data_IF_827572954536
#
_entry.id   IF_827572954536
#
_cell.length_a   1.000
_cell.length_b   1.000
_cell.length_c   1.000
_cell.angle_alpha   90.00
_cell.angle_beta   90.00
_cell.angle_gamma   90.00
#
_symmetry.space_group_name_H-M   'P 1'
#
loop_
_entity.id
_entity.type
_entity.pdbx_description
1 polymer ?
#
# COMPACT_ATOMS: atom_id res chain seq x y z
N UNK A 1 0.59 -11.40 -18.83
CA UNK A 1 -0.56 -11.76 -17.45
C UNK A 1 -0.26 -10.02 -16.53
N UNK A 2 -0.69 -8.95 -16.75
CA UNK A 2 -0.35 -7.57 -16.10
C UNK A 2 -1.34 -7.26 -14.98
N UNK A 3 -2.40 -8.01 -14.22
CA UNK A 3 -3.44 -7.73 -13.33
C UNK A 3 -2.86 -9.04 -12.09
N UNK A 4 -1.68 -9.32 -12.31
CA UNK A 4 -1.37 -10.70 -11.00
C UNK A 4 -2.33 -10.13 -9.67
N UNK A 5 -1.19 -8.79 -9.44
CA UNK A 5 -1.51 -8.57 -7.82
C UNK A 5 -3.16 -8.36 -7.73
N UNK A 6 -3.62 -7.16 -8.49
CA UNK A 6 -4.89 -7.24 -8.25
C UNK A 6 -6.32 -8.22 -8.49
N UNK A 7 -5.85 -9.25 -8.42
CA UNK A 7 -6.81 -10.20 -9.13
C UNK A 7 -6.34 -11.67 -7.96
N UNK A 8 -5.34 -11.71 -7.59
CA UNK A 8 -4.81 -12.85 -6.93
C UNK A 8 -4.22 -12.60 -5.47
N UNK A 9 -3.25 -11.36 -5.39
CA UNK A 9 -2.77 -10.77 -3.87
C UNK A 9 -3.69 -9.89 -3.11
N UNK A 10 -4.31 -9.06 -3.54
CA UNK A 10 -4.80 -7.90 -3.12
C UNK A 10 -5.50 -7.01 -4.28
N UNK A 11 -6.43 -6.53 -4.01
CA UNK A 11 -7.44 -5.88 -4.59
C UNK A 11 -7.37 -4.45 -4.60
N UNK A 12 -7.86 -3.33 -5.52
CA UNK A 12 -7.75 -2.08 -6.04
C UNK A 12 -8.30 -1.41 -4.79
N UNK A 13 -9.66 -1.46 -4.34
CA UNK A 13 -9.91 -0.98 -2.94
C UNK A 13 -9.40 -1.40 -1.41
N UNK A 14 -8.72 -2.59 -1.09
CA UNK A 14 -7.94 -2.50 0.05
C UNK A 14 -6.79 -2.03 -0.28
N UNK A 15 -5.85 -1.98 -1.26
CA UNK A 15 -4.57 -1.03 -1.57
C UNK A 15 -4.76 0.32 -1.42
N UNK A 16 -6.08 0.82 -2.20
CA UNK A 16 -6.61 2.36 -2.24
C UNK A 16 -6.84 2.46 -0.91
N UNK A 17 -8.03 2.06 0.00
CA UNK A 17 -8.05 2.34 1.27
C UNK A 17 -7.48 2.25 2.01
N UNK A 18 -6.70 1.62 2.42
CA UNK A 18 -5.81 1.36 3.68
C UNK A 18 -4.05 2.00 3.41
N UNK A 19 -4.01 2.56 2.08
CA UNK A 19 -2.97 3.25 2.14
C UNK A 19 -3.46 5.00 2.29
N UNK A 20 -4.25 4.76 1.60
CA UNK A 20 -5.08 6.26 1.93
C UNK A 20 -5.18 6.62 3.36
N UNK A 21 -5.55 5.74 4.19
CA UNK A 21 -5.11 5.52 5.91
C UNK A 21 -3.96 6.08 6.15
N UNK A 22 -2.84 5.28 5.60
CA UNK A 22 -1.80 5.76 6.14
C UNK A 22 -1.30 7.13 6.10
N UNK A 23 -1.64 7.56 4.56
CA UNK A 23 -0.79 8.25 4.21
C UNK A 23 -2.02 9.72 3.94
N UNK A 24 -3.07 9.94 5.53
CA UNK A 24 -4.11 10.58 5.48
C UNK A 24 -3.60 12.40 6.17
N UNK A 25 -4.25 13.48 5.65
CA UNK A 25 -3.24 14.57 6.05
C UNK A 25 -2.79 14.51 7.73
N UNK A 26 -3.75 13.81 8.61
CA UNK A 26 -3.28 13.50 10.05
C UNK A 26 -2.06 13.40 9.82
N UNK A 27 -1.46 12.61 9.13
CA UNK A 27 0.39 12.59 9.37
C UNK A 27 1.27 13.45 8.57
N UNK A 28 0.30 14.10 7.77
CA UNK A 28 1.43 14.79 6.47
C UNK A 28 2.08 15.27 7.17
N UNK A 29 2.43 15.69 7.90
CA UNK A 29 4.00 16.62 8.82
C UNK A 29 5.04 15.56 8.69
N UNK A 30 4.95 14.51 9.59
CA UNK A 30 5.43 13.65 10.09
C UNK A 30 5.97 13.06 8.59
N UNK A 31 4.95 12.59 7.22
CA UNK A 31 5.67 12.38 6.48
C UNK A 31 6.59 13.11 6.07
N UNK A 32 6.38 14.10 5.44
CA UNK A 32 6.98 15.68 5.22
C UNK A 32 8.40 15.95 5.61
N UNK A 33 8.56 15.54 6.98
CA UNK A 33 9.58 15.80 7.50
C UNK A 33 10.42 14.28 7.37
N UNK A 34 9.39 13.76 7.07
CA UNK A 34 10.81 12.23 6.60
C UNK A 34 10.99 12.13 5.09
N UNK A 35 10.14 12.41 4.06
CA UNK A 35 10.76 12.93 2.87
C UNK A 35 11.78 13.79 2.63
N UNK A 36 11.51 14.86 3.65
CA UNK A 36 11.99 15.96 3.37
C UNK A 36 12.57 16.85 2.22
N UNK A 37 11.66 16.71 1.21
CA UNK A 37 11.54 17.10 0.07
C UNK A 37 11.19 19.09 -0.31
N UNK A 38 11.56 19.86 -0.86
CA UNK A 38 11.79 21.62 -0.76
C UNK A 38 9.94 21.41 -1.56
N UNK A 39 8.98 22.00 -0.55
CA UNK A 39 7.87 22.02 -1.03
C UNK A 39 7.64 23.72 -1.91
N UNK A 40 8.87 24.36 -2.15
CA UNK A 40 8.47 25.55 -2.24
C UNK A 40 9.07 25.70 -4.09
N UNK A 41 9.47 24.16 -4.38
CA UNK A 41 9.59 24.34 -5.58
C UNK A 41 9.20 23.72 -6.50
N UNK A 42 9.46 23.44 -7.99
CA UNK A 42 8.37 22.67 -8.99
C UNK A 42 9.31 21.77 -9.00
N UNK A 43 9.37 20.65 -8.28
CA UNK A 43 9.60 18.95 -8.64
C UNK A 43 9.09 17.90 -9.22
N UNK A 44 9.65 17.59 -9.72
CA UNK A 44 9.33 16.06 -10.63
C UNK A 44 9.50 15.14 -9.39
N UNK A 45 8.21 14.23 -9.58
CA UNK A 45 8.59 13.16 -8.35
C UNK A 45 7.82 11.85 -9.32
N UNK A 46 8.17 10.79 -9.27
CA UNK A 46 8.09 9.81 -9.58
C UNK A 46 7.74 8.67 -8.59
N UNK A 47 6.47 8.22 -8.40
CA UNK A 47 6.43 6.96 -7.88
C UNK A 47 6.12 5.78 -8.43
N UNK A 48 6.89 4.74 -8.15
CA UNK A 48 7.42 3.57 -8.51
C UNK A 48 6.46 2.33 -7.92
N UNK A 49 5.66 1.45 -8.91
CA UNK A 49 4.50 0.83 -7.74
C UNK A 49 3.75 1.31 -6.88
N UNK A 50 3.03 2.34 -7.93
CA UNK A 50 1.78 3.52 -7.23
C UNK A 50 0.55 2.52 -7.07
N UNK A 51 0.43 1.02 -7.38
CA UNK A 51 -1.10 0.84 -7.17
C UNK A 51 -2.06 1.60 -7.73
N UNK A 52 -3.30 2.12 -6.84
CA UNK A 52 -4.01 2.16 -7.61
C UNK A 52 -4.17 3.86 -6.86
N UNK A 53 -2.84 4.56 -6.54
CA UNK A 53 -2.85 5.66 -6.74
C UNK A 53 -2.88 6.61 -5.09
N UNK A 54 -3.10 5.76 -3.93
CA UNK A 54 -3.44 6.71 -2.97
C UNK A 54 -2.04 7.44 -2.17
N UNK A 55 -0.99 7.44 -2.64
CA UNK A 55 0.00 7.93 -2.32
C UNK A 55 0.20 9.03 -2.90
N UNK A 56 0.62 8.36 -4.59
CA UNK A 56 0.30 9.86 -5.69
C UNK A 56 -0.42 10.82 -5.30
N UNK A 57 -1.70 10.44 -5.04
CA UNK A 57 -2.72 11.81 -4.37
C UNK A 57 -2.40 12.29 -3.11
N UNK A 58 -1.66 11.81 -2.40
CA UNK A 58 -1.19 12.36 -1.03
C UNK A 58 0.26 13.27 -1.16
N UNK A 59 0.73 12.78 -2.29
CA UNK A 59 2.17 13.68 -2.39
C UNK A 59 1.73 14.89 -3.83
N UNK A 60 0.18 14.57 -4.89
CA UNK A 60 -0.10 15.64 -5.28
C UNK A 60 -0.93 16.88 -4.38
N UNK A 61 -1.63 16.48 -3.31
CA UNK A 61 -2.15 17.51 -1.96
C UNK A 61 -0.89 18.08 -1.63
N UNK A 62 -0.28 17.21 -0.99
CA UNK A 62 0.93 17.92 -0.26
C UNK A 62 2.45 18.91 -1.02
N UNK A 63 2.33 18.40 -2.42
CA UNK A 63 3.05 19.49 -2.82
C UNK A 63 2.54 20.05 -3.85
N UNK A 64 1.79 20.86 -4.16
CA UNK A 64 1.18 21.72 -5.14
C UNK A 64 1.53 21.82 -6.12
N UNK A 65 3.35 22.13 -6.01
CA UNK A 65 3.70 22.69 -7.18
C UNK A 65 4.41 21.51 -7.72
N UNK A 66 4.15 20.09 -7.56
CA UNK A 66 5.06 19.31 -8.00
C UNK A 66 4.16 18.52 -9.19
N UNK A 67 5.27 18.09 -10.30
CA UNK A 67 4.34 17.03 -11.44
C UNK A 67 4.56 15.83 -10.84
N UNK A 68 3.74 15.04 -10.57
CA UNK A 68 3.80 13.58 -10.03
C UNK A 68 3.02 12.72 -11.47
N UNK A 69 4.34 11.83 -11.25
CA UNK A 69 4.68 11.04 -11.92
C UNK A 69 4.43 9.31 -11.48
N UNK A 70 3.37 8.44 -12.09
CA UNK A 70 2.94 7.38 -11.03
C UNK A 70 2.63 5.89 -12.24
N UNK A 71 3.91 5.33 -11.56
CA UNK A 71 3.66 3.59 -12.61
C UNK A 71 3.55 2.79 -12.27
N UNK A 72 2.77 1.69 -12.35
CA UNK A 72 2.49 -0.04 -11.83
C UNK A 72 2.49 -0.37 -13.17
N UNK A 73 3.09 -1.77 -13.06
CA UNK A 73 2.44 -2.92 -13.67
C UNK A 73 1.17 -3.18 -14.29
N UNK A 74 0.78 -3.42 -12.76
CA UNK A 74 -1.01 -3.76 -12.85
C UNK A 74 -2.02 -2.71 -13.83
N UNK A 75 -2.81 -2.66 -14.68
CA UNK A 75 -3.37 -2.00 -15.76
C UNK A 75 -4.60 -2.13 -15.01
N UNK A 76 -4.94 -2.90 -14.20
CA UNK A 76 -6.61 -2.29 -13.19
C UNK A 76 -6.54 -1.90 -12.23
N UNK A 77 -5.12 -1.63 -11.48
CA UNK A 77 -4.89 -0.92 -10.75
C UNK A 77 -4.31 0.52 -11.11
N UNK A 78 -4.09 0.60 -12.28
CA UNK A 78 -3.65 2.21 -12.91
C UNK A 78 -5.17 2.67 -13.46
N UNK A 79 -6.01 1.69 -13.76
CA UNK A 79 -7.47 2.22 -13.99
C UNK A 79 -8.35 2.81 -13.19
N UNK A 80 -7.94 2.05 -12.01
CA UNK A 80 -8.80 2.51 -10.84
C UNK A 80 -7.78 3.62 -10.29
N UNK A 81 -6.67 4.08 -10.32
CA UNK A 81 -5.90 5.21 -9.62
C UNK A 81 -6.18 6.46 -10.47
N UNK A 82 -6.89 6.58 -11.96
CA UNK A 82 -6.94 7.55 -13.29
C UNK A 82 -8.32 7.92 -12.52
N UNK A 83 -9.54 6.61 -12.36
CA UNK A 83 -10.52 7.06 -12.16
C UNK A 83 -10.88 7.85 -10.22
N UNK A 84 -10.14 7.48 -9.63
CA UNK A 84 -10.27 8.31 -8.25
C UNK A 84 -9.33 9.49 -7.81
N UNK A 85 -7.49 9.85 -8.69
CA UNK A 85 -7.10 10.69 -8.68
C UNK A 85 -6.56 11.27 -9.65
N UNK A 86 -6.63 12.94 -9.43
CA UNK A 86 -6.59 13.80 -10.46
C UNK A 86 -5.76 14.51 -10.24
N UNK A 87 -5.01 14.71 -11.46
CA UNK A 87 -3.43 15.89 -11.43
C UNK A 87 -2.59 14.96 -11.90
N UNK A 88 -2.51 13.73 -11.49
CA UNK A 88 -1.52 12.80 -11.61
C UNK A 88 -1.09 12.37 -12.93
N UNK A 89 -0.18 12.01 -13.76
CA UNK A 89 0.49 11.37 -14.50
C UNK A 89 0.15 9.54 -14.42
N UNK A 90 -0.73 9.09 -14.35
CA UNK A 90 -0.48 8.04 -14.34
C UNK A 90 -0.38 6.85 -15.58
N UNK A 91 -0.07 5.79 -15.55
CA UNK A 91 1.29 5.08 -16.44
C UNK A 91 0.92 3.27 -16.49
N UNK A 92 0.58 2.80 -16.77
CA UNK A 92 1.39 1.29 -16.93
C UNK A 92 2.83 1.27 -17.58
N UNK A 93 3.74 0.74 -16.68
CA UNK A 93 4.94 0.62 -16.79
C UNK A 93 5.58 -0.19 -15.96
N UNK A 94 7.18 -1.15 -16.17
CA UNK A 94 7.45 -1.79 -15.31
C UNK A 94 9.15 -1.15 -14.35
N UNK A 95 8.76 -1.58 -13.34
CA UNK A 95 10.07 -0.64 -12.14
C UNK A 95 11.24 -1.26 -12.93
N UNK A 96 11.39 -2.22 -13.63
CA UNK A 96 12.82 -3.09 -13.98
C UNK A 96 13.45 -1.97 -15.52
N UNK A 97 12.35 -1.81 -16.04
CA UNK A 97 12.69 -0.77 -17.32
C UNK A 97 11.72 0.36 -17.36
N UNK A 98 11.94 1.60 -16.85
CA UNK A 98 11.18 2.53 -16.81
C UNK A 98 11.32 3.36 -17.82
N UNK A 99 10.41 4.14 -18.84
CA UNK A 99 9.76 4.76 -19.90
C UNK A 99 10.51 6.35 -20.17
N UNK A 100 11.71 6.16 -19.13
CA UNK A 100 12.23 7.75 -18.71
C UNK A 100 13.77 8.09 -19.48
N UNK A 101 13.89 9.58 -19.50
CA UNK A 101 15.24 9.42 -19.88
C UNK A 101 16.25 9.53 -18.62
N UNK A 102 17.45 9.22 -18.43
CA UNK A 102 18.19 9.49 -17.31
C UNK A 102 18.22 10.75 -16.98
N UNK A 103 18.32 11.46 -15.78
CA UNK A 103 18.31 12.50 -14.75
C UNK A 103 16.76 12.78 -14.89
N UNK A 104 15.44 12.52 -14.36
CA UNK A 104 14.65 13.14 -15.81
C UNK A 104 13.75 13.91 -13.85
N UNK A 105 14.01 13.21 -12.69
CA UNK A 105 13.12 13.40 -11.46
C UNK A 105 14.06 13.82 -10.15
N UNK A 106 13.43 14.71 -9.70
CA UNK A 106 14.04 15.49 -8.75
C UNK A 106 14.24 14.31 -7.05
N UNK A 107 12.64 13.64 -7.02
CA UNK A 107 12.54 12.45 -6.01
C UNK A 107 12.11 11.26 -6.80
N UNK A 108 12.42 9.91 -7.07
CA UNK A 108 11.69 8.80 -6.74
C UNK A 108 11.24 7.89 -5.57
N UNK A 109 9.69 7.26 -5.82
CA UNK A 109 9.49 7.04 -4.22
C UNK A 109 9.00 5.91 -4.50
N UNK A 110 9.31 4.84 -3.41
CA UNK A 110 8.07 3.56 -4.13
C UNK A 110 7.58 3.22 -2.64
N UNK A 111 6.72 2.52 -2.14
CA UNK A 111 5.89 2.00 -1.13
C UNK A 111 5.65 0.61 -0.80
N UNK A 112 5.80 -0.21 -0.31
CA UNK A 112 5.73 -1.80 -0.27
C UNK A 112 6.34 -2.32 -1.30
N UNK A 113 7.41 -2.35 -2.09
CA UNK A 113 7.38 -2.70 -3.55
C UNK A 113 8.91 -3.41 -3.43
N UNK A 114 9.93 -2.61 -2.81
CA UNK A 114 11.66 -3.38 -2.86
C UNK A 114 11.16 -4.50 -2.34
N UNK A 115 10.16 -5.40 -1.78
CA UNK A 115 10.51 -6.60 -1.56
C UNK A 115 10.15 -7.72 -2.38
N UNK A 116 9.40 -7.28 -3.63
CA UNK A 116 9.10 -8.03 -4.79
C UNK A 116 9.44 -7.90 -6.17
N UNK A 117 10.77 -7.35 -6.23
CA UNK A 117 11.55 -7.05 -7.76
C UNK A 117 13.22 -7.29 -7.05
N UNK A 118 13.44 -7.22 -8.13
CA UNK A 118 15.17 -7.89 -7.99
C UNK A 118 15.75 -6.43 -7.26
N UNK A 119 16.59 -6.72 -7.01
CA UNK A 119 17.19 -5.54 -6.40
C UNK A 119 18.21 -4.40 -6.92
N UNK A 120 18.78 -4.99 -8.32
CA UNK A 120 19.86 -4.23 -9.02
C UNK A 120 18.98 -3.97 -9.86
N UNK A 121 18.13 -4.28 -10.81
CA UNK A 121 17.09 -3.42 -11.48
C UNK A 121 16.32 -2.59 -11.15
N UNK A 122 15.69 -2.67 -9.54
CA UNK A 122 15.11 -2.29 -8.73
C UNK A 122 15.52 -0.43 -8.68
N UNK A 123 16.60 -0.82 -7.76
CA UNK A 123 17.50 0.47 -7.42
C UNK A 123 18.30 1.20 -8.99
N UNK A 124 18.90 0.02 -10.01
CA UNK A 124 19.66 0.84 -10.67
C UNK A 124 18.61 1.59 -11.69
N UNK A 125 17.27 1.40 -12.17
CA UNK A 125 16.25 2.15 -12.80
C UNK A 125 16.07 3.39 -11.49
N UNK A 126 15.77 3.32 -10.79
CA UNK A 126 15.66 4.43 -9.66
C UNK A 126 16.90 5.95 -9.91
N UNK A 127 18.12 5.20 -9.42
CA UNK A 127 19.33 6.18 -9.44
C UNK A 127 19.60 6.65 -11.47
N UNK A 128 19.20 5.39 -12.36
CA UNK A 128 19.20 6.13 -13.20
C UNK A 128 18.22 7.18 -14.36
N UNK A 129 17.06 7.20 -13.18
CA UNK A 129 15.83 7.73 -13.96
C UNK A 129 15.87 9.45 -12.42
N UNK A 130 16.92 9.36 -11.65
CA UNK A 130 17.17 10.33 -10.73
C UNK A 130 18.16 10.83 -11.32
N UNK A 131 17.93 12.81 -10.99
CA UNK A 131 18.62 14.01 -11.24
C UNK A 131 20.04 13.52 -10.35
N UNK A 132 21.06 14.35 -10.53
CA UNK A 132 21.84 14.40 -9.60
C UNK A 132 21.78 15.53 -8.56
N UNK A 133 21.94 15.44 -7.29
CA UNK A 133 21.13 15.73 -6.15
C UNK A 133 20.05 14.75 -5.86
N UNK A 134 19.31 14.22 -6.69
CA UNK A 134 17.93 13.91 -6.67
C UNK A 134 17.84 12.87 -5.16
N UNK A 135 16.61 12.49 -4.88
CA UNK A 135 16.17 11.82 -3.72
C UNK A 135 15.51 10.60 -3.91
N UNK A 136 16.10 9.61 -3.32
CA UNK A 136 15.15 7.78 -3.36
C UNK A 136 14.37 7.85 -2.30
N UNK A 137 13.18 7.26 -2.49
CA UNK A 137 12.80 6.99 -0.78
C UNK A 137 12.25 5.76 -1.16
N UNK A 138 12.44 5.21 -0.41
CA UNK A 138 11.75 3.40 -0.29
C UNK A 138 11.04 3.14 1.15
N UNK A 139 9.76 3.28 1.19
CA UNK A 139 8.99 2.86 1.91
C UNK A 139 8.84 1.43 2.14
N UNK A 140 8.77 0.77 3.46
CA UNK A 140 8.24 -0.45 3.81
C UNK A 140 7.67 -0.90 4.79
N UNK A 141 6.34 -1.30 4.85
CA UNK A 141 5.58 -2.04 6.11
C UNK A 141 6.68 -2.62 6.39
N UNK A 142 7.17 -2.82 7.75
CA UNK A 142 8.00 -4.08 8.86
C UNK A 142 6.88 -4.59 9.65
N UNK A 143 6.12 -4.24 10.32
CA UNK A 143 5.43 -5.00 11.27
C UNK A 143 4.34 -4.26 11.87
N UNK A 144 3.51 -5.07 11.96
CA UNK A 144 1.81 -4.18 12.73
C UNK A 144 1.42 -5.05 14.10
N UNK A 145 0.39 -4.35 14.49
CA UNK A 145 -0.51 -4.96 15.52
C UNK A 145 -2.15 -4.54 15.00
N UNK A 146 -2.63 -6.24 15.30
CA UNK A 146 -3.75 -6.34 14.38
C UNK A 146 -4.44 -6.49 15.90
N UNK A 147 -5.01 -5.95 16.68
CA UNK A 147 -6.41 -6.33 17.38
C UNK A 147 -7.40 -6.22 17.49
N UNK A 148 -8.73 -6.99 16.73
CA UNK A 148 -9.65 -6.51 16.30
C UNK A 148 -10.77 -7.42 17.16
N UNK A 149 -11.57 -7.07 18.49
CA UNK A 149 -11.75 -7.91 19.08
C UNK A 149 -13.96 -8.23 18.17
N UNK A 150 -13.58 -7.26 17.48
CA UNK A 150 -15.37 -7.71 16.21
C UNK A 150 -15.47 -8.26 15.50
N UNK A 151 -14.25 -9.66 15.27
CA UNK A 151 -13.69 -10.57 14.33
C UNK A 151 -13.42 -11.76 14.92
N UNK A 152 -15.01 -12.37 15.63
CA UNK A 152 -15.17 -13.25 16.15
C UNK A 152 -16.13 -14.10 14.76
N UNK A 153 -15.52 -15.16 14.09
CA UNK A 153 -16.03 -15.74 13.10
C UNK A 153 -16.57 -16.98 13.53
N UNK A 154 -17.99 -16.66 12.47
CA UNK A 154 -19.02 -17.66 12.88
C UNK A 154 -18.13 -19.47 12.78
N UNK A 155 -19.01 -20.54 13.14
CA UNK A 155 -18.16 -21.90 12.67
C UNK A 155 -18.38 -21.43 10.88
N UNK A 156 -19.01 -21.17 10.06
CA UNK A 156 -19.12 -21.35 9.02
C UNK A 156 -18.09 -20.52 8.37
N UNK A 157 -17.61 -19.56 8.84
CA UNK A 157 -16.72 -18.97 8.38
C UNK A 157 -14.81 -19.41 9.00
N UNK A 158 -14.99 -20.02 9.99
CA UNK A 158 -13.79 -20.83 10.32
C UNK A 158 -13.43 -22.06 9.52
N UNK A 159 -14.90 -23.02 9.09
CA UNK A 159 -14.69 -23.89 8.32
C UNK A 159 -13.96 -23.45 6.47
N UNK A 160 -14.95 -21.98 6.67
CA UNK A 160 -14.60 -21.39 4.68
C UNK A 160 -12.74 -21.47 5.26
N UNK A 161 -12.26 -20.66 5.92
CA UNK A 161 -10.88 -20.25 5.76
C UNK A 161 -10.43 -21.17 6.46
N UNK A 162 -10.85 -22.10 7.09
CA UNK A 162 -9.63 -23.68 6.81
C UNK A 162 -9.42 -24.58 5.70
N UNK A 163 -10.67 -24.51 4.71
CA UNK A 163 -10.65 -24.89 3.74
C UNK A 163 -9.71 -23.87 2.51
N UNK A 164 -9.80 -22.52 2.76
CA UNK A 164 -9.02 -21.76 2.03
C UNK A 164 -7.68 -21.87 2.26
N UNK A 165 -6.84 -22.35 3.40
CA UNK A 165 -5.91 -21.94 3.71
C UNK A 165 -4.93 -23.33 3.28
N UNK A 166 -5.47 -24.47 2.92
CA UNK A 166 -4.91 -25.85 2.30
C UNK A 166 -4.43 -25.79 1.14
N UNK A 167 -5.05 -24.64 0.01
CA UNK A 167 -4.93 -24.42 -1.28
C UNK A 167 -4.30 -22.91 -1.30
N UNK A 168 -3.76 -22.07 -0.09
CA UNK A 168 -3.20 -20.82 -0.17
C UNK A 168 -1.73 -21.02 -0.72
N UNK A 169 -1.39 -20.83 -1.84
CA UNK A 169 0.08 -20.69 -2.35
C UNK A 169 0.52 -19.38 -3.07
N UNK A 170 -0.28 -18.95 -3.18
CA UNK A 170 -0.12 -17.43 -3.82
C UNK A 170 1.11 -16.24 -3.22
N UNK A 171 1.68 -17.10 -2.31
CA UNK A 171 3.00 -15.85 -2.00
C UNK A 171 4.08 -16.47 -2.77
N UNK A 172 3.91 -17.71 -2.63
CA UNK A 172 4.83 -18.62 -3.45
C UNK A 172 4.79 -18.89 -4.83
N UNK A 173 3.95 -18.75 -5.56
CA UNK A 173 3.37 -18.81 -6.81
C UNK A 173 3.80 -17.58 -7.76
N UNK A 174 3.75 -16.66 -7.00
CA UNK A 174 4.15 -15.08 -7.47
C UNK A 174 4.82 -14.52 -6.84
N UNK A 175 5.95 -15.21 -6.70
CA UNK A 175 7.41 -14.59 -5.91
C UNK A 175 6.92 -13.34 -5.17
N UNK A 176 5.83 -13.28 -4.24
CA UNK A 176 5.49 -12.10 -3.39
C UNK A 176 6.55 -12.02 -1.93
N UNK A 177 7.32 -11.24 -1.79
CA UNK A 177 8.32 -10.81 -0.70
C UNK A 177 9.62 -11.90 -0.95
N UNK A 178 10.01 -12.40 -2.69
CA UNK A 178 11.13 -12.69 -2.34
C UNK A 178 11.84 -12.15 -1.85
N UNK A 179 12.21 -11.04 -2.58
CA UNK A 179 13.59 -10.14 -2.10
C UNK A 179 13.34 -9.61 -0.85
N UNK A 180 12.62 -9.77 -0.39
CA UNK A 180 12.96 -9.16 1.70
C UNK A 180 13.84 -9.18 2.06
N UNK A 181 14.33 -8.12 2.54
CA UNK A 181 15.56 -7.78 3.39
C UNK A 181 15.69 -6.95 4.34
N UNK A 182 15.93 -8.09 5.58
CA UNK A 182 15.97 -6.55 6.87
C UNK A 182 15.93 -5.65 7.11
N UNK A 183 15.70 -4.32 8.00
CA UNK A 183 15.74 -3.75 8.39
C UNK A 183 17.66 -2.99 8.34
N UNK A 184 17.97 -4.18 8.90
CA UNK A 184 19.68 -3.67 8.69
C UNK A 184 20.56 -3.87 7.55
N UNK A 185 19.79 -4.39 6.99
CA UNK A 185 20.55 -4.96 5.33
C UNK A 185 20.18 -4.13 4.00
N UNK A 186 18.78 -3.15 4.11
CA UNK A 186 18.21 -2.61 3.33
C UNK A 186 19.25 -0.78 3.29
N UNK A 187 19.84 -0.37 4.20
CA UNK A 187 20.67 0.46 3.98
C UNK A 187 21.65 0.15 3.15
N UNK A 188 22.27 -0.68 3.55
CA UNK A 188 23.52 -1.07 2.81
C UNK A 188 23.37 -2.09 1.52
N UNK A 189 22.56 -1.93 0.92
CA UNK A 189 21.46 -2.26 -0.33
C UNK A 189 21.30 -1.69 -1.01
N UNK A 190 21.19 -0.13 -0.89
CA UNK A 190 20.69 0.75 -1.35
C UNK A 190 22.07 1.61 -1.72
N UNK A 191 23.39 1.63 -0.57
CA UNK A 191 24.63 2.09 -0.35
C UNK A 191 25.13 1.81 -1.78
N UNK A 192 25.11 -0.51 -1.95
CA UNK A 192 25.72 -0.83 -2.90
C UNK A 192 25.30 -0.19 -4.15
N UNK A 193 24.32 0.31 -4.65
CA UNK A 193 23.77 0.40 -5.95
C UNK A 193 24.31 2.00 -6.27
N UNK A 194 24.90 2.61 -5.23
CA UNK A 194 25.85 3.91 -5.70
C UNK A 194 25.25 5.18 -4.81
N UNK A 195 24.10 5.20 -4.07
CA UNK A 195 23.24 6.07 -3.17
C UNK A 195 23.83 6.37 -1.68
N UNK A 196 23.89 7.44 -2.25
CA UNK A 196 24.81 8.40 -0.55
C UNK A 196 23.90 8.71 0.08
N UNK A 197 24.87 9.35 0.82
CA UNK A 197 23.69 9.94 2.77
C UNK A 197 22.76 9.11 3.47
N UNK A 198 22.96 7.80 3.03
CA UNK A 198 21.72 6.79 3.37
C UNK A 198 21.51 7.13 4.51
N UNK A 199 19.99 7.01 4.85
CA UNK A 199 19.33 7.39 6.04
C UNK A 199 17.70 6.70 6.56
N UNK A 200 17.73 6.38 7.37
CA UNK A 200 16.46 5.06 7.64
C UNK A 200 15.38 6.46 8.74
N UNK A 201 14.40 5.84 8.65
CA UNK A 201 12.98 6.82 9.51
C UNK A 201 12.18 5.48 9.59
N UNK A 202 11.60 5.62 10.79
CA UNK A 202 10.81 4.94 11.02
C UNK A 202 8.72 5.60 11.74
N UNK A 203 7.95 5.63 10.96
CA UNK A 203 6.65 5.69 11.03
C UNK A 203 5.97 4.63 11.98
N UNK A 204 5.51 5.16 12.83
CA UNK A 204 4.19 4.43 13.01
C UNK A 204 3.06 5.14 12.99
N UNK A 205 2.22 4.44 12.49
CA UNK A 205 0.66 4.77 12.06
C UNK A 205 -0.28 3.68 12.45
N UNK A 206 -0.64 4.51 13.95
CA UNK A 206 -2.17 3.61 14.41
C UNK A 206 -3.48 4.00 13.83
N UNK A 207 -4.17 3.15 13.86
CA UNK A 207 -5.86 3.21 13.13
C UNK A 207 -6.41 2.95 14.31
N UNK A 208 -6.89 3.10 15.13
CA UNK A 208 -7.93 2.96 16.18
C UNK A 208 -9.22 3.97 16.26
N UNK A 209 -10.48 3.30 15.23
CA UNK A 209 -11.56 4.25 15.13
C UNK A 209 -12.14 4.85 16.24
N UNK A 210 -11.91 4.23 17.66
CA UNK A 210 -12.57 4.62 18.52
C UNK A 210 -12.09 5.98 19.75
N UNK A 211 -10.32 6.16 18.80
CA UNK A 211 -9.76 7.25 19.57
C UNK A 211 -10.17 8.64 19.08
N UNK A 212 -10.49 9.20 20.04
CA UNK A 212 -10.97 10.83 19.76
C UNK A 212 -10.24 11.82 18.75
N UNK A 213 -9.22 11.38 18.56
CA UNK A 213 -8.11 12.38 17.36
C UNK A 213 -8.64 12.03 16.18
N UNK A 214 -9.80 10.81 15.55
CA UNK A 214 -10.02 10.53 14.43
C UNK A 214 -11.76 11.51 14.26
N UNK A 215 -11.83 11.67 13.37
CA UNK A 215 -13.09 12.36 13.23
C UNK A 215 -14.17 10.93 12.63
N UNK A 216 -15.26 11.90 12.85
CA UNK A 216 -16.59 9.96 12.45
C UNK A 216 -16.33 9.83 11.13
N UNK A 217 -16.36 10.86 10.23
CA UNK A 217 -15.68 9.98 8.76
C UNK A 217 -14.49 9.27 8.72
N UNK A 218 -13.37 9.63 9.73
CA UNK A 218 -12.23 9.26 9.68
C UNK A 218 -11.92 7.56 10.16
N UNK A 219 -12.80 7.46 10.88
CA UNK A 219 -13.34 6.51 11.59
C UNK A 219 -14.25 5.58 11.46
N UNK A 220 -14.99 5.76 9.91
CA UNK A 220 -15.89 4.76 9.07
C UNK A 220 -15.07 4.61 8.45
N UNK A 221 -13.82 5.30 7.22
CA UNK A 221 -13.11 5.04 6.60
C UNK A 221 -12.25 3.62 6.96
N UNK A 222 -12.03 3.88 8.49
CA UNK A 222 -10.65 2.50 9.23
C UNK A 222 -11.74 1.08 9.15
N UNK A 223 -12.81 1.40 9.78
CA UNK A 223 -13.76 0.70 9.64
C UNK A 223 -13.60 -0.43 8.01
N UNK A 224 -14.20 0.60 7.11
CA UNK A 224 -14.77 0.51 5.76
C UNK A 224 -13.44 -0.09 5.36
N UNK A 225 -11.99 0.12 5.49
CA UNK A 225 -10.88 -0.06 5.13
C UNK A 225 -10.66 -1.89 5.50
N UNK A 226 -11.13 -2.32 6.60
CA UNK A 226 -11.07 -3.92 6.60
C UNK A 226 -12.12 -4.38 6.04
N UNK A 227 -13.64 -4.11 5.84
CA UNK A 227 -14.00 -4.71 5.53
C UNK A 227 -13.72 -5.05 4.05
N UNK A 228 -13.14 -3.70 3.34
CA UNK A 228 -12.93 -4.08 1.89
C UNK A 228 -11.78 -4.99 1.58
N UNK A 229 -10.93 -5.17 2.86
CA UNK A 229 -9.83 -6.37 2.54
C UNK A 229 -10.37 -7.60 3.02
N UNK A 230 -11.81 -8.11 3.46
CA UNK A 230 -12.21 -9.39 3.94
C UNK A 230 -13.02 -10.00 2.42
N UNK A 231 -13.64 -8.49 1.97
CA UNK A 231 -14.53 -8.69 0.57
C UNK A 231 -13.61 -9.21 -0.57
N UNK A 232 -12.58 -8.34 -0.97
CA UNK A 232 -11.89 -8.40 -1.73
C UNK A 232 -10.96 -9.98 -1.92
N UNK A 233 -10.70 -10.32 -0.43
CA UNK A 233 -9.69 -11.60 0.15
C UNK A 233 -10.71 -13.04 -0.66
N UNK A 234 -12.06 -12.49 -0.21
CA UNK A 234 -13.01 -13.66 -0.75
C UNK A 234 -13.31 -13.72 -2.19
N UNK A 235 -13.30 -12.67 -2.81
CA UNK A 235 -13.13 -12.89 -4.51
C UNK A 235 -11.99 -13.07 -5.13
N UNK A 236 -10.93 -13.13 -4.47
CA UNK A 236 -8.97 -13.78 -4.43
C UNK A 236 -9.48 -15.13 -4.19
N UNK A 237 -10.11 -15.73 -3.49
CA UNK A 237 -9.97 -17.21 -3.28
C UNK A 237 -10.73 -17.75 -4.00
N UNK A 238 -11.93 -17.39 -4.51
CA UNK A 238 -13.17 -17.55 -5.82
C UNK A 238 -11.67 -17.60 -7.29
N UNK A 239 -11.14 -16.88 -7.34
CA UNK A 239 -10.84 -16.59 -8.60
C UNK A 239 -9.13 -17.73 -8.63
N UNK A 240 -8.51 -18.00 -7.72
CA UNK A 240 -7.49 -18.79 -7.30
C UNK A 240 -7.82 -20.02 -7.60
N UNK A 241 -9.10 -20.64 -6.97
CA UNK A 241 -9.78 -21.96 -6.77
C UNK A 241 -10.84 -22.36 -7.19
N UNK A 242 -11.10 -21.57 -8.32
CA UNK A 242 -12.97 -21.83 -8.29
C UNK A 242 -13.01 -23.09 -8.57
N UNK A 243 -12.27 -24.19 -8.72
CA UNK A 243 -12.93 -25.79 -8.44
C UNK A 243 -12.92 -26.28 -7.35
N UNK A 244 -12.74 -25.10 -6.43
CA UNK A 244 -12.94 -25.84 -5.17
C UNK A 244 -13.92 -25.02 -3.84
N UNK A 245 -14.29 -23.96 -4.32
CA UNK A 245 -15.08 -22.85 -4.19
C UNK A 245 -16.46 -22.01 -4.79
N UNK A 246 -17.15 -21.86 -4.66
CA UNK A 246 -18.83 -22.06 -4.94
C UNK A 246 -18.75 -20.00 -4.71
N UNK A 247 -19.87 -19.31 -6.51
CA UNK A 247 -19.86 -18.16 -6.02
C UNK A 247 -20.97 -18.05 -4.72
N UNK A 248 -21.98 -19.29 -4.48
CA UNK A 248 -22.67 -19.20 -3.76
C UNK A 248 -22.19 -19.36 -2.09
N UNK A 249 -21.36 -20.22 -2.10
CA UNK A 249 -20.41 -20.04 -0.49
C UNK A 249 -19.47 -18.48 -0.37
N UNK A 250 -19.00 -18.15 -1.50
CA UNK A 250 -18.41 -16.34 -1.61
C UNK A 250 -19.70 -15.59 -0.95
N UNK A 251 -20.54 -15.57 -1.27
CA UNK A 251 -21.67 -14.43 -1.48
C UNK A 251 -22.45 -14.35 0.25
N UNK A 252 -22.37 -15.57 0.86
CA UNK A 252 -22.89 -15.76 2.01
C UNK A 252 -21.88 -15.40 2.84
N UNK A 253 -20.35 -15.45 2.35
CA UNK A 253 -19.00 -15.27 3.18
C UNK A 253 -19.23 -13.39 2.81
N UNK A 254 -19.39 -13.09 1.97
CA UNK A 254 -19.38 -11.52 2.24
C UNK A 254 -20.35 -11.28 2.44
N UNK A 255 -21.65 -11.60 2.78
CA UNK A 255 -23.27 -10.97 3.40
C UNK A 255 -22.70 -10.95 5.09
N UNK A 256 -22.02 -12.38 5.23
CA UNK A 256 -21.81 -12.35 6.77
C UNK A 256 -20.91 -11.08 7.58
N UNK A 257 -19.49 -10.79 6.45
CA UNK A 257 -18.53 -10.34 6.76
C UNK A 257 -19.17 -8.49 6.36
N UNK A 258 -19.97 -8.04 5.56
CA UNK A 258 -21.14 -7.06 5.51
C UNK A 258 -21.90 -6.53 6.90
N UNK A 259 -22.82 -7.75 7.33
CA UNK A 259 -23.30 -7.82 8.54
C UNK A 259 -22.59 -7.38 9.70
N UNK A 260 -21.52 -8.13 10.11
CA UNK A 260 -20.35 -7.77 11.05
C UNK A 260 -19.91 -6.37 10.89
N UNK A 261 -19.06 -5.66 10.10
CA UNK A 261 -19.14 -4.31 9.42
C UNK A 261 -20.17 -3.30 10.09
N UNK A 262 -21.09 -3.65 9.40
CA UNK A 262 -22.82 -2.65 9.76
C UNK A 262 -22.47 -2.45 11.10
N UNK A 263 -22.69 -3.59 11.89
CA UNK A 263 -23.11 -3.72 13.37
C UNK A 263 -21.54 -2.91 14.16
N UNK A 264 -20.08 -3.12 13.53
CA UNK A 264 -19.23 -2.38 14.34
C UNK A 264 -19.90 -0.91 13.80
N UNK A 265 -20.32 -0.29 12.75
CA UNK A 265 -20.34 1.24 12.70
C UNK A 265 -21.23 1.48 13.32
N UNK A 266 -22.38 1.14 13.94
CA UNK A 266 -23.58 0.95 14.48
C UNK A 266 -23.01 0.93 15.93
N UNK A 267 -22.53 0.11 16.88
CA UNK A 267 -22.03 0.51 17.62
C UNK A 267 -21.08 1.69 17.49
N UNK A 268 -20.72 2.21 16.67
CA UNK A 268 -19.15 3.28 16.82
C UNK A 268 -20.16 4.45 17.02
N UNK A 269 -21.14 4.04 16.27
CA UNK A 269 -22.84 5.64 16.29
C UNK A 269 -22.87 5.74 17.55
N UNK A 270 -23.46 4.49 18.09
CA UNK A 270 -23.75 4.30 19.66
C UNK A 270 -22.52 4.82 20.69
N UNK A 271 -21.88 5.03 20.57
CA UNK A 271 -20.98 5.58 21.08
C UNK A 271 -20.08 4.44 22.39
N UNK A 272 -20.68 2.95 21.73
CA UNK A 272 -19.76 2.03 22.38
C UNK A 272 -18.62 1.71 21.43
N UNK A 273 -17.77 1.76 22.80
CA UNK A 273 -16.21 1.44 22.20
C UNK A 273 -15.70 0.07 22.61
N UNK A 274 -15.17 -0.45 21.14
CA UNK A 274 -14.27 -1.45 21.06
C UNK A 274 -12.87 -1.54 20.98
N UNK A 275 -12.51 -0.40 20.59
CA UNK A 275 -11.25 -0.31 20.67
C UNK A 275 -10.14 -1.20 20.34
N UNK A 276 -10.90 -1.69 18.93
CA UNK A 276 -9.86 -2.53 18.08
C UNK A 276 -8.70 -1.50 17.34
N UNK A 277 -7.53 -1.85 17.14
CA UNK A 277 -6.56 -1.44 16.57
C UNK A 277 -6.05 -2.12 15.50
N UNK A 278 -5.06 -1.11 14.49
CA UNK A 278 -4.66 -1.70 13.11
C UNK A 278 -3.19 -0.46 13.80
N UNK A 279 -2.14 -1.10 13.75
CA UNK A 279 -0.80 -0.14 14.65
C UNK A 279 0.19 -0.95 12.66
N UNK A 280 0.06 0.15 12.05
CA UNK A 280 1.57 -0.32 10.97
C UNK A 280 2.47 0.54 11.45
N UNK A 281 3.95 -0.19 11.21
CA UNK A 281 5.31 0.25 11.37
C UNK A 281 6.25 0.04 10.17
N UNK A 282 6.39 1.45 9.79
CA UNK A 282 6.71 1.49 8.44
C UNK A 282 8.38 2.21 8.50
N UNK A 283 8.84 1.43 7.49
CA UNK A 283 10.28 1.90 7.95
C UNK A 283 10.46 3.11 6.43
N UNK A 284 11.00 3.49 6.57
CA UNK A 284 11.46 4.98 5.32
C UNK A 284 12.54 4.70 5.10
N UNK A 285 13.28 4.26 3.79
CA UNK A 285 14.82 4.35 3.44
C UNK A 285 14.67 5.43 2.70
N UNK A 286 15.91 6.43 3.12
CA UNK A 286 16.25 7.64 2.10
C UNK A 286 17.73 7.67 1.83
N UNK A 287 18.24 7.80 0.45
CA UNK A 287 19.64 8.05 -0.47
C UNK A 287 19.33 9.41 -1.42
N UNK A 288 20.62 9.80 -1.52
CA UNK A 288 20.62 10.65 -2.67
C UNK A 288 21.48 10.21 -3.79
N UNK A 289 21.34 10.73 -5.14
CA UNK A 289 22.27 10.53 -6.12
C UNK A 289 23.20 11.12 -6.20
N UNK A 290 24.04 11.10 -5.93
CA UNK A 290 25.74 12.13 -5.85
C UNK A 290 26.42 12.73 -7.23
#
# INVERSE_FOLDING_TARGET
>A
MNNIWSMYIQGAKTLYYSRKLRFDDLFKDRWKKIFNLNDKENLKILEIGCGPGALAGALHCWYPNAEITAVDRDEKLISFAIDHEKGIDFMVGDALSLPFAEGTFDAVISNTVCEHIEPKGFYGEQFRVLKKGGVCLVLSSRKGINDTKYKDFTEYEKKFWKKAEKYDDSIERYDVGKYYAKESEMPVIMERYGFVNVSTDFLTIALTPDDPKFSSELAHDIINSDRYSDIERLDSVLYSFPDHFTEEETEIMKRIANERYDERIEKFEKGERVWDTNVSVIMALRGEKP
#
